data_IF_297459581812
#
_entry.id   IF_297459581812
#
_cell.length_a   1.000
_cell.length_b   1.000
_cell.length_c   1.000
_cell.angle_alpha   90.00
_cell.angle_beta   90.00
_cell.angle_gamma   90.00
#
_symmetry.space_group_name_H-M   'P 1'
#
loop_
_entity.id
_entity.type
_entity.pdbx_description
1 polymer ?
#
# COMPACT_ATOMS: atom_id res chain seq x y z
N UNK A 1 13.28 -18.87 10.99
CA UNK A 1 13.63 -17.54 9.62
C UNK A 1 12.20 -17.03 8.71
N UNK A 2 12.38 -16.22 8.38
CA UNK A 2 11.36 -15.68 7.36
C UNK A 2 10.53 -16.75 6.33
N UNK A 3 11.38 -17.89 6.03
CA UNK A 3 10.98 -18.53 5.49
C UNK A 3 9.55 -19.36 5.82
N UNK A 4 8.82 -18.57 6.00
CA UNK A 4 7.09 -18.64 6.53
C UNK A 4 6.63 -17.64 4.98
N UNK A 5 5.41 -18.33 4.97
CA UNK A 5 5.09 -18.07 3.39
C UNK A 5 4.40 -16.82 2.72
N UNK A 6 5.08 -16.08 2.00
CA UNK A 6 4.94 -14.91 1.33
C UNK A 6 4.45 -14.80 0.11
N UNK A 7 3.06 -14.11 -0.21
CA UNK A 7 2.43 -14.16 -1.37
C UNK A 7 2.12 -12.62 -1.98
N UNK A 8 2.29 -12.56 -3.39
CA UNK A 8 2.00 -11.01 -4.13
C UNK A 8 0.99 -11.42 -5.09
N UNK A 9 0.10 -10.90 -4.98
CA UNK A 9 -1.12 -10.42 -6.68
C UNK A 9 -1.40 -9.27 -6.72
N UNK A 10 -1.64 -9.41 -8.02
CA UNK A 10 -2.46 -7.72 -8.51
C UNK A 10 -2.99 -8.46 -9.95
N UNK A 11 -3.94 -7.32 -9.97
CA UNK A 11 -5.08 -7.46 -10.85
C UNK A 11 -5.60 -6.17 -11.48
N UNK A 12 -5.76 -6.41 -12.76
CA UNK A 12 -6.16 -4.61 -13.66
C UNK A 12 -7.46 -4.29 -13.21
N UNK A 13 -8.46 -5.08 -12.79
CA UNK A 13 -9.84 -5.16 -11.90
C UNK A 13 -10.65 -5.17 -13.23
N UNK A 14 -11.90 -4.58 -13.32
CA UNK A 14 -12.89 -4.35 -14.68
C UNK A 14 -13.03 -2.70 -15.21
N UNK A 15 -12.62 -2.00 -13.98
CA UNK A 15 -12.87 -0.75 -14.92
C UNK A 15 -11.57 -0.05 -15.06
N UNK A 16 -10.30 -0.45 -15.29
CA UNK A 16 -9.01 0.02 -15.21
C UNK A 16 -8.50 -0.66 -16.93
N UNK A 17 -7.90 -0.40 -17.99
CA UNK A 17 -7.69 -0.96 -18.98
C UNK A 17 -6.07 -1.26 -18.60
N UNK A 18 -5.63 -0.46 -17.82
CA UNK A 18 -3.97 -1.11 -17.44
C UNK A 18 -3.57 -1.21 -15.43
N UNK A 19 -3.14 -2.02 -14.95
CA UNK A 19 -2.64 -2.24 -13.65
C UNK A 19 -1.96 -1.01 -13.25
N UNK A 20 -2.28 0.36 -12.49
CA UNK A 20 -1.42 0.85 -12.11
C UNK A 20 -0.97 0.72 -10.77
N UNK A 21 -1.05 -0.59 -10.18
CA UNK A 21 -0.29 -1.04 -9.22
C UNK A 21 1.02 -1.49 -9.38
N UNK A 22 2.10 -1.08 -8.48
CA UNK A 22 3.07 -1.75 -8.25
C UNK A 22 3.84 -2.37 -7.12
N UNK A 23 3.84 -3.47 -7.38
CA UNK A 23 4.38 -4.27 -5.79
C UNK A 23 5.75 -4.67 -5.33
N UNK A 24 6.60 -4.41 -4.61
CA UNK A 24 8.19 -4.69 -4.35
C UNK A 24 8.00 -5.82 -3.41
N UNK A 25 8.89 -6.66 -3.07
CA UNK A 25 8.92 -8.36 -2.44
C UNK A 25 10.19 -8.36 -2.50
N UNK A 26 11.66 -8.20 -1.56
CA UNK A 26 12.78 -8.28 -1.78
C UNK A 26 12.92 -9.03 0.04
N UNK A 27 14.13 -9.86 -0.14
CA UNK A 27 14.89 -10.17 0.86
C UNK A 27 16.57 -10.51 0.80
N UNK A 28 16.82 -10.64 2.21
CA UNK A 28 18.57 -10.88 2.46
C UNK A 28 18.63 -11.53 3.51
N UNK A 29 19.36 -12.67 2.90
CA UNK A 29 20.09 -13.24 4.55
C UNK A 29 21.29 -12.85 4.91
N UNK A 30 21.21 -12.43 6.38
CA UNK A 30 22.38 -11.99 6.99
C UNK A 30 23.28 -12.85 7.72
N UNK A 31 24.31 -12.87 8.65
CA UNK A 31 25.00 -13.26 9.78
C UNK A 31 23.57 -13.37 10.72
N UNK A 32 23.20 -12.40 11.10
CA UNK A 32 22.39 -11.98 11.85
C UNK A 32 20.64 -12.13 11.73
N UNK A 33 20.46 -12.93 10.64
CA UNK A 33 18.18 -13.01 10.49
C UNK A 33 18.61 -12.63 8.63
N UNK A 34 17.47 -12.79 8.58
CA UNK A 34 16.70 -12.52 6.95
C UNK A 34 15.84 -11.33 7.32
N UNK A 35 16.01 -10.55 6.21
CA UNK A 35 15.29 -8.89 6.05
C UNK A 35 14.62 -9.11 5.01
N UNK A 36 13.22 -8.49 5.11
CA UNK A 36 12.61 -8.28 3.87
C UNK A 36 11.99 -6.93 3.79
N UNK A 37 12.04 -6.56 2.01
CA UNK A 37 11.34 -5.15 2.41
C UNK A 37 10.66 -5.65 1.12
N UNK A 38 8.86 -4.85 2.02
CA UNK A 38 7.78 -5.28 1.09
C UNK A 38 7.10 -4.01 0.80
N UNK A 39 6.09 -3.82 -0.19
CA UNK A 39 6.01 -2.15 -0.68
C UNK A 39 4.78 -2.07 -1.79
N UNK A 40 4.04 -1.53 -1.21
CA UNK A 40 2.88 -1.28 -2.65
C UNK A 40 2.83 -0.20 -2.54
N UNK A 41 2.16 0.18 -4.00
CA UNK A 41 2.03 1.49 -5.10
C UNK A 41 0.78 1.45 -5.53
N UNK A 42 -0.19 2.39 -5.66
CA UNK A 42 -1.27 2.32 -5.49
C UNK A 42 -1.26 3.87 -7.43
N UNK A 43 -0.78 3.27 -8.25
CA UNK A 43 -0.26 4.42 -8.99
C UNK A 43 -1.80 5.22 -9.68
N UNK A 44 -1.81 6.58 -9.86
CA UNK A 44 -2.65 7.98 -10.06
C UNK A 44 -2.62 8.53 -11.16
N UNK A 45 -3.44 8.95 -12.17
CA UNK A 45 -3.08 9.94 -13.41
C UNK A 45 -3.87 9.31 -14.24
N UNK A 46 -4.58 10.08 -15.21
CA UNK A 46 -5.39 10.36 -16.45
C UNK A 46 -4.48 9.34 -17.24
N UNK A 47 -5.22 8.69 -18.30
CA UNK A 47 -4.57 7.60 -18.90
C UNK A 47 -3.01 7.56 -19.18
N UNK A 48 -2.94 6.48 -18.71
CA UNK A 48 -1.51 5.47 -18.54
C UNK A 48 -0.35 6.04 -17.82
N UNK A 49 -0.35 6.84 -17.34
CA UNK A 49 0.92 7.75 -16.30
C UNK A 49 0.73 7.24 -14.81
N UNK A 50 0.25 6.66 -13.75
CA UNK A 50 -0.13 5.83 -12.91
C UNK A 50 1.02 5.00 -12.72
N UNK A 51 0.96 4.01 -13.57
CA UNK A 51 1.64 2.91 -13.38
C UNK A 51 3.55 3.42 -13.59
N UNK A 52 3.65 4.74 -14.33
CA UNK A 52 4.74 5.35 -14.42
C UNK A 52 5.54 5.68 -12.95
N UNK A 53 4.22 6.14 -12.36
CA UNK A 53 4.59 6.66 -10.95
C UNK A 53 4.89 5.69 -9.86
N UNK A 54 4.16 4.54 -10.19
CA UNK A 54 4.29 3.66 -9.28
C UNK A 54 5.38 2.65 -8.68
N UNK A 55 5.66 2.44 -10.32
CA UNK A 55 7.04 2.10 -10.95
C UNK A 55 8.16 2.77 -10.23
N UNK A 56 8.25 3.81 -10.47
CA UNK A 56 9.27 4.39 -9.98
C UNK A 56 9.47 4.64 -8.72
N UNK A 57 8.99 4.87 -7.63
CA UNK A 57 8.80 4.83 -6.43
C UNK A 57 9.21 3.10 -5.93
N UNK A 58 8.79 2.35 -6.63
CA UNK A 58 9.33 1.01 -6.29
C UNK A 58 10.52 0.54 -6.58
N UNK A 59 11.09 0.87 -7.84
CA UNK A 59 12.39 1.05 -8.29
C UNK A 59 13.23 1.96 -7.53
N UNK A 60 12.87 3.07 -6.73
CA UNK A 60 13.74 3.40 -5.97
C UNK A 60 14.12 2.97 -4.21
N UNK A 61 13.08 2.30 -3.90
CA UNK A 61 13.09 1.26 -2.35
C UNK A 61 13.61 0.07 -2.62
N UNK A 62 13.39 -0.18 -4.18
CA UNK A 62 14.53 -1.43 -4.29
C UNK A 62 15.97 -1.39 -4.58
N UNK A 63 16.20 -0.41 -4.99
CA UNK A 63 17.64 0.21 -5.15
C UNK A 63 18.45 0.75 -4.09
N UNK A 64 17.56 1.34 -3.18
CA UNK A 64 18.07 1.72 -1.77
C UNK A 64 18.04 0.24 -1.26
N UNK A 65 16.84 -0.63 -1.04
CA UNK A 65 17.85 -2.14 -0.22
C UNK A 65 18.83 -2.74 -0.73
N UNK A 66 19.21 -2.48 -2.26
CA UNK A 66 20.24 -3.17 -2.61
C UNK A 66 21.35 -2.62 -2.20
N UNK A 67 21.66 -1.30 -2.81
CA UNK A 67 22.39 -0.10 -2.85
C UNK A 67 22.83 0.20 -1.70
N UNK A 68 22.18 0.71 -0.27
CA UNK A 68 22.03 1.13 0.76
C UNK A 68 22.06 0.40 1.61
N UNK A 69 21.24 -0.42 1.63
CA UNK A 69 20.59 -1.13 3.34
C UNK A 69 21.76 -2.18 3.14
N UNK A 70 21.47 -3.11 2.44
CA UNK A 70 22.64 -4.48 1.98
C UNK A 70 24.46 -4.12 2.23
N UNK A 71 24.32 -3.15 1.57
CA UNK A 71 25.82 -2.67 1.21
C UNK A 71 26.60 -1.86 2.89
N UNK A 72 25.33 -1.58 3.56
CA UNK A 72 25.85 -0.89 4.76
C UNK A 72 26.25 -2.14 5.87
N UNK A 73 27.50 -1.90 6.02
CA UNK A 73 28.34 -2.89 7.11
C UNK A 73 27.82 -2.45 9.11
N UNK A 74 26.99 -0.77 8.68
CA UNK A 74 26.97 -0.14 9.86
C UNK A 74 25.24 -0.06 9.89
N UNK A 75 24.63 -0.96 10.12
CA UNK A 75 23.19 -1.26 10.63
C UNK A 75 22.88 -0.17 11.51
N UNK A 76 22.23 1.10 10.26
CA UNK A 76 21.64 2.22 10.69
C UNK A 76 20.47 1.87 11.42
N UNK A 77 20.41 2.14 13.06
CA UNK A 77 18.76 2.40 13.60
C UNK A 77 17.60 2.64 12.92
N UNK A 78 16.41 2.45 13.59
CA UNK A 78 15.19 3.00 13.12
C UNK A 78 15.21 4.67 12.15
N UNK A 79 15.80 5.25 13.42
CA UNK A 79 16.03 7.03 12.86
C UNK A 79 16.73 6.85 11.32
N UNK A 80 17.92 6.18 11.29
CA UNK A 80 18.75 6.61 10.39
C UNK A 80 17.70 6.07 9.02
N UNK A 81 16.92 4.94 9.11
CA UNK A 81 16.49 4.69 8.12
C UNK A 81 15.57 5.21 7.89
N UNK A 82 14.52 5.74 8.77
CA UNK A 82 13.41 6.84 8.51
C UNK A 82 14.18 7.90 7.56
N UNK A 83 15.28 8.52 7.99
CA UNK A 83 16.39 9.96 7.32
C UNK A 83 15.97 9.08 5.85
N UNK A 84 16.60 8.28 5.57
CA UNK A 84 16.85 7.91 4.40
C UNK A 84 15.85 7.28 3.31
N UNK A 85 14.91 6.93 4.09
CA UNK A 85 13.38 7.03 3.26
C UNK A 85 12.86 8.06 3.07
N UNK A 86 12.87 8.68 3.96
CA UNK A 86 12.17 10.10 3.29
C UNK A 86 12.85 11.49 2.24
N UNK A 87 14.40 10.84 2.52
CA UNK A 87 15.36 11.52 1.35
C UNK A 87 14.85 11.05 0.03
N UNK A 88 14.32 9.48 0.14
CA UNK A 88 14.84 8.94 -0.72
C UNK A 88 13.11 9.59 -1.72
N UNK A 89 12.25 9.77 -1.06
CA UNK A 89 10.56 10.01 -1.17
C UNK A 89 10.52 11.43 -1.54
N UNK A 90 11.25 12.70 -0.68
CA UNK A 90 11.35 13.96 -1.35
C UNK A 90 12.50 13.41 -3.00
N UNK A 91 12.90 13.47 -3.00
CA UNK A 91 13.87 13.38 -4.42
C UNK A 91 13.18 13.00 -5.48
N UNK A 92 12.36 11.39 -5.21
CA UNK A 92 11.78 11.22 -6.17
C UNK A 92 10.18 12.03 -6.68
N UNK A 93 9.79 12.77 -5.37
CA UNK A 93 8.68 13.40 -5.87
C UNK A 93 8.98 14.44 -6.58
N UNK A 94 10.35 15.74 -6.49
CA UNK A 94 10.28 16.17 -6.82
C UNK A 94 10.67 15.79 -8.57
N UNK A 95 11.29 14.71 -8.49
CA UNK A 95 11.53 14.25 -10.25
C UNK A 95 10.30 13.55 -10.41
N UNK A 96 9.04 13.11 -10.38
CA UNK A 96 7.29 12.76 -10.75
C UNK A 96 6.76 14.46 -10.69
N UNK A 97 7.21 15.29 -9.77
CA UNK A 97 6.27 17.02 -10.09
C UNK A 97 7.45 17.69 -11.51
N UNK A 98 8.56 17.50 -11.19
CA UNK A 98 9.39 17.61 -12.49
C UNK A 98 8.89 16.90 -14.20
N UNK A 99 8.64 15.80 -14.19
CA UNK A 99 8.67 15.39 -14.68
C UNK A 99 6.81 15.47 -15.59
N UNK A 100 5.93 15.43 -14.96
CA UNK A 100 4.94 16.07 -14.86
C UNK A 100 4.65 17.11 -15.81
N UNK A 101 5.09 18.79 -14.92
CA UNK A 101 5.75 20.12 -15.49
C UNK A 101 5.45 20.13 -17.18
N UNK A 102 6.91 18.88 -17.32
CA UNK A 102 7.36 19.07 -18.37
C UNK A 102 6.80 18.32 -19.78
N UNK A 103 5.81 17.46 -19.50
CA UNK A 103 5.43 16.88 -20.31
C UNK A 103 3.67 17.10 -19.94
N UNK A 104 2.94 17.97 -19.22
CA UNK A 104 1.74 18.77 -18.87
C UNK A 104 0.85 17.47 -18.82
N UNK A 105 1.44 16.78 -17.66
CA UNK A 105 0.32 15.67 -17.51
C UNK A 105 0.71 16.26 -15.90
N UNK A 106 -0.76 15.27 -15.44
CA UNK A 106 -0.77 15.09 -13.95
C UNK A 106 -0.26 13.95 -13.50
N UNK A 107 0.52 13.14 -12.25
CA UNK A 107 0.96 11.90 -11.99
C UNK A 107 0.92 11.52 -11.18
N UNK A 108 1.04 10.84 -9.87
CA UNK A 108 1.56 10.69 -9.01
C UNK A 108 1.17 9.26 -7.82
N UNK A 109 1.55 9.13 -7.03
CA UNK A 109 1.49 7.24 -6.43
C UNK A 109 1.07 7.25 -5.28
N UNK A 110 0.19 6.14 -4.53
CA UNK A 110 1.01 6.44 -2.78
C UNK A 110 1.55 5.12 -2.53
N UNK A 111 2.05 4.95 -1.30
CA UNK A 111 3.22 4.14 -0.95
C UNK A 111 2.74 3.64 0.84
N UNK A 112 3.13 2.34 0.61
CA UNK A 112 3.10 1.79 2.10
C UNK A 112 3.94 0.87 1.89
N UNK A 113 5.06 1.12 2.69
CA UNK A 113 6.72 0.15 2.62
C UNK A 113 6.81 -0.60 4.13
N UNK A 114 7.31 -1.53 4.02
CA UNK A 114 7.61 -2.41 5.58
C UNK A 114 9.24 -2.59 5.14
N UNK A 115 9.63 -2.79 6.40
CA UNK A 115 10.73 -3.67 6.29
C UNK A 115 10.87 -4.20 7.25
N UNK A 116 10.82 -5.51 6.96
CA UNK A 116 10.61 -6.72 8.90
C UNK A 116 11.57 -7.54 8.60
N UNK A 117 12.26 -8.10 9.98
CA UNK A 117 13.64 -8.63 10.48
C UNK A 117 13.01 -9.81 10.57
N UNK A 118 13.49 -10.72 10.92
CA UNK A 118 13.54 -12.05 11.60
C UNK A 118 13.26 -12.54 12.47
N UNK A 119 13.28 -11.38 13.70
CA UNK A 119 12.92 -11.27 14.77
C UNK A 119 11.47 -10.50 15.36
N UNK A 120 10.63 -10.13 13.81
CA UNK A 120 9.58 -9.57 13.88
C UNK A 120 9.63 -8.64 14.35
N UNK A 121 10.53 -7.75 14.25
CA UNK A 121 10.62 -6.15 14.18
C UNK A 121 10.61 -5.61 12.71
N UNK A 122 9.65 -4.73 12.87
CA UNK A 122 9.13 -3.71 11.47
C UNK A 122 9.46 -2.24 11.45
N UNK A 123 9.74 -1.83 10.32
CA UNK A 123 9.57 -0.17 10.22
C UNK A 123 8.61 -0.07 9.03
N UNK A 124 7.33 0.88 8.99
CA UNK A 124 6.66 1.33 8.13
C UNK A 124 6.67 2.64 7.72
N UNK A 125 6.86 2.57 6.17
CA UNK A 125 6.65 4.25 5.79
C UNK A 125 5.15 3.65 5.28
N UNK A 126 4.23 5.46 5.48
CA UNK A 126 3.30 4.88 4.55
C UNK A 126 3.02 6.39 4.02
N UNK A 127 2.47 6.95 2.64
CA UNK A 127 1.56 8.01 2.01
C UNK A 127 0.30 7.64 1.21
N UNK A 128 -1.08 7.91 1.11
CA UNK A 128 -1.77 7.33 0.85
C UNK A 128 -2.98 6.75 1.19
N UNK A 129 -3.14 6.09 0.40
CA UNK A 129 -4.64 5.12 1.18
C UNK A 129 -4.57 3.91 0.73
N UNK A 130 -3.70 3.21 0.50
CA UNK A 130 -3.42 1.83 0.46
C UNK A 130 -2.99 1.38 2.12
N UNK A 131 -3.07 0.25 2.30
CA UNK A 131 -3.59 0.01 4.12
C UNK A 131 -2.26 -1.16 3.79
N UNK A 132 -1.99 -0.91 5.53
CA UNK A 132 -1.10 -1.98 6.08
C UNK A 132 -1.99 -2.55 7.30
N UNK A 133 -1.89 -3.72 7.71
CA UNK A 133 -2.84 -4.48 8.37
C UNK A 133 -1.82 -5.53 9.00
N UNK A 134 -1.98 -5.78 10.48
CA UNK A 134 -1.44 -7.22 11.14
C UNK A 134 -2.69 -7.89 11.37
N UNK A 135 -2.84 -8.97 11.25
CA UNK A 135 -3.58 -10.42 11.22
C UNK A 135 -3.39 -11.59 12.02
N UNK A 136 -3.98 -11.33 13.53
CA UNK A 136 -3.84 -12.60 14.71
C UNK A 136 -5.28 -13.50 14.22
N UNK A 137 -5.51 -12.95 15.79
CA UNK A 137 -7.20 -13.24 16.08
C UNK A 137 -8.02 -12.22 15.50
N UNK A 138 -7.49 -10.79 15.00
CA UNK A 138 -8.51 -9.52 14.83
C UNK A 138 -7.62 -9.18 13.97
N UNK A 139 -7.62 -8.93 12.73
CA UNK A 139 -7.11 -8.03 12.06
C UNK A 139 -7.26 -6.01 11.98
N UNK A 140 -5.86 -5.49 12.14
CA UNK A 140 -5.99 -4.69 12.93
C UNK A 140 -5.07 -3.50 11.72
N UNK A 141 -5.36 -2.42 11.45
CA UNK A 141 -5.30 -1.25 10.20
C UNK A 141 -3.87 -0.58 11.11
N UNK A 142 -2.55 -1.16 10.25
CA UNK A 142 -1.50 0.19 10.91
C UNK A 142 -1.41 1.67 10.41
N UNK A 143 -1.69 1.50 8.92
CA UNK A 143 -1.73 2.56 8.75
C UNK A 143 -3.23 3.87 9.15
N UNK A 144 -2.74 4.93 8.86
CA UNK A 144 -3.81 5.83 8.53
C UNK A 144 -3.83 6.55 7.38
N UNK A 145 -5.25 6.49 6.63
CA UNK A 145 -5.49 6.99 5.35
C UNK A 145 -5.69 8.15 5.09
N UNK A 146 -4.32 8.91 4.52
CA UNK A 146 -3.91 10.26 3.77
C UNK A 146 -5.52 10.82 3.04
N UNK A 147 -6.92 10.74 3.52
CA UNK A 147 -7.80 10.95 2.58
C UNK A 147 -8.75 11.97 3.50
N UNK A 148 -9.50 12.63 2.44
CA UNK A 148 -10.77 13.43 2.88
C UNK A 148 -11.31 13.38 4.35
N UNK A 149 -12.01 11.86 3.78
CA UNK A 149 -13.08 11.22 4.38
C UNK A 149 -12.50 10.82 6.19
N UNK A 150 -10.89 10.18 5.75
CA UNK A 150 -9.94 9.69 7.26
C UNK A 150 -9.95 11.06 8.26
N UNK A 151 -9.28 11.58 7.49
CA UNK A 151 -9.54 13.54 8.24
C UNK A 151 -11.06 13.87 8.89
N UNK A 152 -11.84 14.00 8.15
CA UNK A 152 -13.01 14.97 8.91
C UNK A 152 -13.55 13.81 9.78
N UNK A 153 -13.52 12.62 9.59
CA UNK A 153 -13.69 11.52 11.00
C UNK A 153 -12.91 11.51 11.77
N UNK A 154 -11.65 11.37 11.92
CA UNK A 154 -10.79 12.08 13.18
C UNK A 154 -10.90 13.22 13.51
N UNK A 155 -11.42 14.74 12.91
CA UNK A 155 -12.11 15.57 13.74
C UNK A 155 -13.13 15.66 14.23
N UNK A 156 -13.96 14.97 13.92
CA UNK A 156 -15.22 14.49 14.40
C UNK A 156 -16.27 15.20 13.45
N UNK A 157 -15.95 15.75 12.16
CA UNK A 157 -16.72 16.36 11.28
C UNK A 157 -17.79 15.79 10.78
N UNK A 158 -17.48 14.17 10.65
CA UNK A 158 -18.05 13.20 9.82
C UNK A 158 -17.79 11.69 10.77
N UNK A 159 -19.23 11.45 10.65
CA UNK A 159 -19.29 9.51 10.94
C UNK A 159 -19.21 8.96 9.84
N UNK A 160 -19.13 7.21 10.37
CA UNK A 160 -18.32 6.66 9.60
C UNK A 160 -19.28 6.23 8.50
N UNK A 161 -20.83 6.26 8.62
CA UNK A 161 -22.05 6.11 7.95
C UNK A 161 -22.11 7.54 6.54
N UNK A 162 -21.93 8.39 7.36
CA UNK A 162 -22.15 9.58 6.39
C UNK A 162 -20.87 9.18 5.73
N UNK A 163 -19.13 8.64 6.15
CA UNK A 163 -18.28 8.80 5.16
C UNK A 163 -18.06 7.86 3.95
N UNK A 164 -19.29 7.22 4.07
CA UNK A 164 -19.25 5.78 3.02
C UNK A 164 -20.72 6.19 2.34
N UNK A 165 -21.03 7.35 1.92
CA UNK A 165 -22.00 8.24 0.92
C UNK A 165 -21.31 9.18 0.53
N UNK A 166 -20.43 9.72 0.97
CA UNK A 166 -19.44 11.19 0.27
C UNK A 166 -18.99 11.04 -0.89
N UNK A 167 -19.16 11.71 -1.64
CA UNK A 167 -18.85 11.88 -2.86
C UNK A 167 -17.16 12.27 -3.22
N UNK A 168 -16.77 12.50 -1.95
CA UNK A 168 -15.13 12.67 -1.80
C UNK A 168 -14.54 11.54 -1.20
N UNK A 169 -15.21 10.68 -0.74
CA UNK A 169 -14.30 9.36 -0.07
C UNK A 169 -13.07 9.01 -0.79
N UNK A 170 -12.96 9.11 -2.12
CA UNK A 170 -11.57 9.25 -2.45
C UNK A 170 -10.72 10.46 -3.16
N UNK A 171 -10.79 11.27 -2.18
CA UNK A 171 -10.10 12.40 -2.33
C UNK A 171 -8.81 12.37 -1.93
N UNK A 172 -7.84 11.72 -2.09
CA UNK A 172 -6.49 12.21 -1.59
C UNK A 172 -6.20 13.23 -1.33
N UNK A 173 -5.44 13.38 -0.26
CA UNK A 173 -4.94 15.01 0.50
C UNK A 173 -3.83 14.38 0.09
N UNK A 174 -2.85 13.59 0.08
CA UNK A 174 -1.26 13.49 0.05
C UNK A 174 -1.16 11.96 -0.82
N UNK A 175 0.02 12.47 -1.62
CA UNK A 175 0.03 11.35 -2.60
C UNK A 175 1.68 12.04 -3.30
N UNK A 176 2.48 10.78 -3.68
CA UNK A 176 3.85 11.33 -4.01
C UNK A 176 3.78 11.66 -5.97
N UNK A 177 4.13 12.58 -6.27
CA UNK A 177 4.35 13.24 -7.51
C UNK A 177 3.11 14.48 -7.59
N UNK A 178 2.74 14.88 -6.65
CA UNK A 178 1.08 15.73 -6.94
C UNK A 178 1.75 16.74 -5.72
N UNK A 179 1.64 16.66 -4.33
CA UNK A 179 1.97 17.60 -3.52
C UNK A 179 3.43 18.11 -3.37
N UNK A 180 3.62 19.40 -3.44
CA UNK A 180 4.98 19.95 -3.19
C UNK A 180 5.98 19.33 -1.45
N UNK A 181 4.80 19.36 -0.58
CA UNK A 181 4.85 19.09 0.77
C UNK A 181 4.13 17.79 1.28
N UNK A 182 4.34 16.80 1.39
CA UNK A 182 3.97 15.90 2.30
C UNK A 182 4.42 15.08 3.45
N UNK A 183 3.31 14.60 4.18
CA UNK A 183 4.18 14.32 5.55
C UNK A 183 4.02 12.57 5.66
N UNK A 184 4.81 11.64 5.34
CA UNK A 184 4.72 10.16 5.75
C UNK A 184 4.54 9.83 7.05
N UNK A 185 3.63 8.93 7.13
CA UNK A 185 3.40 7.85 8.32
C UNK A 185 4.74 7.25 8.87
N UNK A 186 5.25 7.26 9.77
CA UNK A 186 6.67 6.47 9.77
C UNK A 186 6.04 5.74 11.47
N UNK A 187 6.01 4.27 11.40
CA UNK A 187 6.17 3.53 12.37
C UNK A 187 6.57 2.41 12.40
N UNK A 188 7.16 1.72 14.07
CA UNK A 188 8.29 0.86 14.43
C UNK A 188 7.42 -0.31 15.34
N UNK A 189 7.74 -1.34 15.14
CA UNK A 189 6.84 -2.14 16.33
C UNK A 189 7.96 -3.48 16.17
N UNK A 190 6.68 -4.15 16.70
CA UNK A 190 7.53 -6.26 16.81
C UNK A 190 5.82 -6.84 16.39
N UNK A 191 5.93 -7.52 15.73
CA UNK A 191 4.73 -8.64 15.00
C UNK A 191 4.74 -9.92 16.26
N UNK A 192 4.64 -9.74 17.24
CA UNK A 192 4.62 -11.76 17.27
C UNK A 192 4.43 -12.17 16.77
N UNK A 193 4.79 -13.46 16.89
CA UNK A 193 4.86 -14.90 16.57
C UNK A 193 3.65 -15.79 16.14
N UNK A 194 3.58 -16.22 14.80
CA UNK A 194 1.84 -16.05 14.46
C UNK A 194 0.81 -15.03 13.59
N UNK A 195 1.60 -14.10 13.66
CA UNK A 195 1.05 -12.74 12.92
C UNK A 195 1.02 -12.38 11.43
N UNK A 196 0.19 -12.52 10.75
CA UNK A 196 0.67 -11.93 9.64
C UNK A 196 0.49 -10.58 8.90
N UNK A 197 1.43 -9.88 8.17
CA UNK A 197 1.05 -8.49 7.56
C UNK A 197 0.61 -9.16 6.32
N UNK A 198 -1.16 -8.02 5.99
CA UNK A 198 -1.34 -7.87 4.66
C UNK A 198 -1.27 -6.39 4.08
N UNK A 199 -0.71 -5.95 3.09
CA UNK A 199 -0.51 -4.97 2.01
C UNK A 199 -1.21 -4.87 1.33
N UNK A 200 -2.23 -3.99 1.21
CA UNK A 200 -3.53 -3.71 0.05
C UNK A 200 -3.51 -2.27 -0.32
N UNK A 201 -3.92 -2.48 -1.91
CA UNK A 201 -4.60 -0.90 -1.95
C UNK A 201 -6.16 -1.07 -1.98
N UNK A 202 -6.54 0.23 -2.25
CA UNK A 202 -8.10 0.88 -2.08
C UNK A 202 -9.08 -0.73 -3.12
N UNK A 203 -8.64 -1.17 -4.41
CA UNK A 203 -9.09 -1.76 -5.15
C UNK A 203 -9.05 -3.17 -4.53
N UNK A 204 -8.18 -3.57 -3.66
CA UNK A 204 -8.95 -5.19 -2.74
C UNK A 204 -9.60 -5.02 -1.86
N UNK A 205 -9.69 -4.01 -0.86
CA UNK A 205 -10.48 -3.98 -0.11
C UNK A 205 -12.11 -3.05 -0.36
N UNK A 206 -12.07 -2.77 -1.44
CA UNK A 206 -13.28 -1.84 -1.81
C UNK A 206 -14.65 -2.30 -1.26
N UNK A 207 -14.69 -3.68 -1.26
CA UNK A 207 -15.93 -4.63 -1.58
C UNK A 207 -16.24 -6.05 -0.78
N UNK A 208 -14.63 -5.68 0.13
CA UNK A 208 -14.28 -6.44 1.28
C UNK A 208 -14.84 -6.02 2.71
N UNK A 209 -15.37 -6.65 3.77
CA UNK A 209 -15.37 -6.44 4.58
C UNK A 209 -14.28 -7.26 5.59
N UNK A 210 -13.83 -6.71 7.02
CA UNK A 210 -12.63 -6.86 7.41
C UNK A 210 -12.72 -8.06 8.09
N UNK A 211 -14.10 -8.59 8.41
CA UNK A 211 -13.98 -9.87 8.89
C UNK A 211 -14.26 -10.84 7.88
N UNK A 212 -14.91 -10.67 6.53
CA UNK A 212 -14.03 -11.98 5.30
C UNK A 212 -12.51 -11.45 4.77
N UNK A 213 -11.99 -10.53 5.29
CA UNK A 213 -10.26 -10.47 5.11
C UNK A 213 -9.74 -11.02 6.18
N UNK A 214 -10.17 -11.14 7.74
CA UNK A 214 -9.88 -11.74 8.57
C UNK A 214 -10.04 -13.21 8.45
N UNK A 215 -11.57 -13.95 8.43
CA UNK A 215 -12.24 -14.67 7.90
C UNK A 215 -11.01 -15.63 7.05
N UNK A 216 -11.02 -15.05 5.61
CA UNK A 216 -10.10 -15.69 4.98
C UNK A 216 -8.53 -16.07 5.02
N UNK A 217 -8.13 -14.97 5.44
CA UNK A 217 -6.45 -14.56 5.83
C UNK A 217 -6.09 -15.28 7.07
N UNK A 218 -6.98 -16.07 8.28
CA UNK A 218 -6.55 -16.27 9.65
C UNK A 218 -5.08 -16.59 9.25
N UNK A 219 -4.18 -16.75 10.10
CA UNK A 219 -2.71 -16.98 10.16
C UNK A 219 -2.97 -18.69 10.98
N UNK A 220 -4.07 -18.72 12.11
CA UNK A 220 -4.15 -20.15 12.56
C UNK A 220 -4.80 -21.15 12.05
N UNK A 221 -5.49 -20.71 10.54
CA UNK A 221 -5.39 -21.90 9.96
C UNK A 221 -4.54 -22.57 9.42
N UNK A 222 -3.45 -22.51 9.42
CA UNK A 222 -1.85 -22.95 8.85
C UNK A 222 -2.32 -23.24 7.64
N UNK A 223 -2.60 -21.84 6.68
CA UNK A 223 -2.79 -22.09 5.44
C UNK A 223 -1.22 -22.17 4.54
N UNK A 224 -1.32 -22.78 3.93
CA UNK A 224 0.39 -23.08 2.78
C UNK A 224 -0.17 -22.00 1.92
N UNK A 225 0.82 -22.30 0.95
CA UNK A 225 1.30 -21.22 -0.36
C UNK A 225 0.27 -21.71 -1.06
N UNK A 226 0.03 -22.80 -1.32
CA UNK A 226 -0.70 -22.58 -2.51
C UNK A 226 -2.29 -22.57 -1.99
N UNK A 227 -2.70 -22.73 -0.87
CA UNK A 227 -3.93 -22.32 -0.11
C UNK A 227 -4.39 -20.55 0.08
N UNK A 228 -3.19 -19.83 0.31
CA UNK A 228 -3.19 -18.34 0.54
C UNK A 228 -3.61 -17.69 -0.58
N UNK A 229 -2.76 -18.31 -1.80
CA UNK A 229 -2.80 -18.16 -3.12
C UNK A 229 -4.07 -18.33 -3.52
N UNK A 230 -4.62 -19.04 -2.99
CA UNK A 230 -6.07 -18.88 -3.96
C UNK A 230 -6.75 -18.54 -3.09
N UNK A 231 -7.25 -18.10 -1.65
CA UNK A 231 -7.85 -17.41 -1.00
C UNK A 231 -7.79 -16.06 -1.56
N UNK A 232 -6.92 -15.68 -1.82
CA UNK A 232 -5.98 -13.98 -2.46
C UNK A 232 -7.22 -13.91 -4.10
N UNK A 233 -7.09 -15.04 -4.56
CA UNK A 233 -7.81 -14.95 -5.99
C UNK A 233 -9.04 -14.94 -5.85
N UNK A 234 -10.01 -15.96 -4.83
CA UNK A 234 -11.42 -15.90 -4.55
C UNK A 234 -11.50 -14.82 -3.79
N UNK A 235 -11.10 -13.49 -3.11
CA UNK A 235 -11.34 -12.31 -2.63
C UNK A 235 -11.50 -11.49 -3.61
N UNK A 236 -10.04 -11.26 -4.82
CA UNK A 236 -10.63 -10.74 -6.16
C UNK A 236 -11.55 -10.94 -6.80
N UNK A 237 -12.14 -11.85 -7.24
CA UNK A 237 -13.31 -12.27 -7.83
C UNK A 237 -14.82 -11.68 -7.01
N UNK A 238 -14.61 -11.95 -5.42
CA UNK A 238 -15.65 -11.42 -4.60
C UNK A 238 -15.88 -10.06 -5.13
N UNK A 239 -14.56 -9.40 -5.18
CA UNK A 239 -14.50 -8.11 -5.68
C UNK A 239 -14.98 -7.74 -6.64
N UNK A 240 -14.66 -7.98 -7.57
CA UNK A 240 -14.96 -8.16 -9.08
C UNK A 240 -16.23 -8.46 -9.86
N UNK A 241 -17.19 -9.23 -8.76
CA UNK A 241 -18.39 -9.38 -8.72
C UNK A 241 -19.22 -8.85 -8.14
N UNK A 242 -19.02 -8.38 -6.88
CA UNK A 242 -19.99 -7.09 -6.18
C UNK A 242 -19.60 -5.87 -7.08
N UNK A 243 -18.44 -5.21 -7.62
CA UNK A 243 -18.65 -4.36 -8.41
C UNK A 243 -19.28 -4.08 -9.58
N UNK A 244 -19.32 -5.62 -9.97
CA UNK A 244 -20.02 -5.30 -11.46
C UNK A 244 -21.65 -5.43 -10.85
N UNK A 245 -22.17 -5.68 -9.97
CA UNK A 245 -22.95 -5.69 -9.66
C UNK A 245 -24.24 -4.30 -9.48
N UNK A 246 -22.79 -3.31 -8.48
CA UNK A 246 -23.27 -2.20 -8.32
C UNK A 246 -23.66 -1.43 -9.43
N UNK A 247 -22.41 -1.56 -10.91
CA UNK A 247 -22.72 -0.90 -12.13
C UNK A 247 -24.05 -1.18 -12.82
N UNK A 248 -24.60 -2.10 -12.62
CA UNK A 248 -26.05 -2.49 -12.87
C UNK A 248 -27.14 -1.69 -12.35
N UNK A 249 -27.72 -1.07 -11.68
CA UNK A 249 -27.85 -0.43 -10.61
C UNK A 249 -27.99 1.26 -10.20
N UNK A 250 -26.37 1.93 -11.12
CA UNK A 250 -25.89 3.22 -10.69
C UNK A 250 -25.77 3.88 -12.29
N UNK A 251 -26.43 4.99 -12.53
CA UNK A 251 -25.95 5.56 -13.98
C UNK A 251 -24.52 6.87 -13.68
N UNK A 252 -23.37 5.65 -14.38
CA UNK A 252 -22.16 6.43 -14.41
C UNK A 252 -22.69 8.02 -14.98
N UNK A 253 -22.34 8.72 -14.04
CA UNK A 253 -21.67 10.23 -13.88
C UNK A 253 -20.27 10.26 -14.19
N UNK A 254 -19.76 10.94 -15.03
CA UNK A 254 -18.56 11.12 -15.52
C UNK A 254 -18.12 12.31 -14.24
N UNK A 255 -16.62 11.81 -13.79
CA UNK A 255 -15.98 12.80 -12.83
C UNK A 255 -15.36 13.99 -13.45
N UNK A 256 -15.80 14.89 -13.15
CA UNK A 256 -14.42 16.12 -13.47
C UNK A 256 -13.93 16.40 -12.16
N UNK A 257 -12.51 16.28 -13.17
CA UNK A 257 -11.80 16.50 -11.94
C UNK A 257 -11.67 17.87 -12.02
N UNK A 258 -11.73 19.02 -10.77
CA UNK A 258 -11.20 20.34 -10.83
C UNK A 258 -9.99 20.47 -10.43
#
# INVERSE_FOLDING_TARGET
GLGDVYKRQTDVGIKKKTNQDSLLLKGCSEEHGETLLIAICDGMGGMEKGELASAMVVRAFSDWFEQVYIKNEMHVGDEGIRQQWQSLLEEINGRLIRYGKENQIQLGTTISAVLLNSDGQYMLCHVGDTRIYTLSDTLQQLTEDHTFIAREIKRGNMTIEEAKKDNRRNVLLQCIGVNEFFEPQYENGRLAHGTALLLCSDGFRHMLSEDEISESLNPHKNLDEAQIKEKLREMIEWNKQRLSLIHISEPTRPRLIS
#
